data_IF_694578404775
#
_entry.id   IF_694578404775
#
_cell.length_a   1.000
_cell.length_b   1.000
_cell.length_c   1.000
_cell.angle_alpha   90.00
_cell.angle_beta   90.00
_cell.angle_gamma   90.00
#
_symmetry.space_group_name_H-M   'P 1'
#
loop_
_entity.id
_entity.type
_entity.pdbx_description
1 polymer ?
#
# COMPACT_ATOMS: atom_id res chain seq x y z
N UNK A 1 16.11 23.39 10.60
CA UNK A 1 14.72 23.29 10.57
C UNK A 1 14.09 23.10 9.22
N UNK A 2 14.16 24.32 7.85
CA UNK A 2 13.86 24.17 6.58
C UNK A 2 13.84 22.63 6.04
N UNK A 3 14.81 21.88 6.37
CA UNK A 3 15.39 20.86 5.58
C UNK A 3 14.46 20.00 6.22
N UNK A 4 13.77 19.47 7.25
CA UNK A 4 12.72 18.37 7.37
C UNK A 4 11.40 18.70 6.75
N UNK A 5 11.34 20.04 6.30
CA UNK A 5 9.96 19.77 5.27
C UNK A 5 10.11 19.27 4.11
N UNK A 6 11.47 19.01 3.48
CA UNK A 6 11.82 18.60 2.12
C UNK A 6 11.80 17.03 2.40
N UNK A 7 11.93 16.83 3.22
CA UNK A 7 12.33 14.94 3.81
C UNK A 7 10.88 14.46 3.72
N UNK A 8 10.09 15.72 4.77
CA UNK A 8 8.55 14.99 4.87
C UNK A 8 7.44 15.16 3.73
N UNK A 9 8.02 16.19 2.53
CA UNK A 9 7.15 16.27 1.57
C UNK A 9 7.45 15.60 0.95
N UNK A 10 8.80 15.08 0.68
CA UNK A 10 9.46 13.87 0.09
C UNK A 10 8.77 12.51 -0.07
N UNK A 11 8.72 12.21 1.66
CA UNK A 11 8.38 11.14 1.88
C UNK A 11 6.81 10.99 1.88
N UNK A 12 6.12 12.11 2.12
CA UNK A 12 4.39 12.16 1.77
C UNK A 12 4.41 11.83 0.14
N UNK A 13 5.31 12.91 -0.60
CA UNK A 13 4.70 12.62 -1.94
C UNK A 13 4.82 11.24 -2.50
N UNK A 14 5.71 10.85 -1.77
CA UNK A 14 5.97 8.93 -2.32
C UNK A 14 5.00 8.51 -1.67
N UNK A 15 4.98 8.32 -0.29
CA UNK A 15 3.77 7.03 0.41
C UNK A 15 2.61 7.66 -0.25
N UNK A 16 2.14 8.33 -0.96
CA UNK A 16 1.38 8.58 -1.78
C UNK A 16 -0.27 8.44 -0.42
N UNK A 17 -0.34 8.81 0.88
CA UNK A 17 -1.00 8.29 2.05
C UNK A 17 -2.35 9.75 2.09
N UNK A 18 -3.30 8.83 2.77
CA UNK A 18 -4.68 9.18 2.55
C UNK A 18 -5.43 9.04 2.18
N UNK A 19 -6.74 9.10 2.53
CA UNK A 19 -7.89 8.78 2.01
C UNK A 19 -8.16 9.29 0.49
N UNK A 20 -8.73 7.78 -0.27
CA UNK A 20 -8.73 8.28 -1.71
C UNK A 20 -10.03 7.54 -2.19
N UNK A 21 -10.51 7.87 -2.98
CA UNK A 21 -11.90 7.87 -3.45
C UNK A 21 -12.00 7.33 -4.89
N UNK A 22 -12.76 6.11 -5.50
CA UNK A 22 -12.44 6.22 -7.08
C UNK A 22 -13.96 5.64 -7.59
N UNK A 23 -14.36 6.40 -8.35
CA UNK A 23 -16.11 6.68 -8.24
C UNK A 23 -16.24 5.59 -10.29
N UNK A 24 -15.25 5.64 -10.74
CA UNK A 24 -15.21 4.89 -11.74
C UNK A 24 -14.09 4.20 -12.59
N UNK A 25 -14.25 3.13 -11.31
CA UNK A 25 -12.59 1.92 -10.97
C UNK A 25 -13.74 0.78 -12.63
N UNK A 26 -12.00 1.48 -13.53
CA UNK A 26 -12.63 0.68 -14.77
C UNK A 26 -11.81 -0.96 -14.40
N UNK A 27 -12.50 -2.08 -14.52
CA UNK A 27 -11.93 -3.31 -14.62
C UNK A 27 -11.06 -3.95 -14.27
N UNK A 28 -10.46 -5.35 -13.78
CA UNK A 28 -9.35 -6.27 -13.99
C UNK A 28 -7.74 -5.23 -14.21
N UNK A 29 -8.26 -4.83 -15.30
CA UNK A 29 -6.26 -4.35 -15.10
C UNK A 29 -5.91 -3.19 -14.32
N UNK A 30 -6.93 -2.29 -13.80
CA UNK A 30 -6.74 -0.92 -13.36
C UNK A 30 -6.48 -1.06 -11.96
N UNK A 31 -6.73 -2.42 -11.07
CA UNK A 31 -6.73 -2.59 -9.60
C UNK A 31 -6.67 -4.15 -8.88
N UNK A 32 -6.75 -5.06 -9.78
CA UNK A 32 -6.41 -6.46 -9.65
C UNK A 32 -5.10 -6.78 -10.33
N UNK A 33 -3.93 -6.57 -9.85
CA UNK A 33 -2.87 -7.77 -10.55
C UNK A 33 -2.92 -9.24 -9.83
N UNK A 34 -2.79 -10.09 -10.48
CA UNK A 34 -2.58 -11.38 -10.00
C UNK A 34 -2.07 -11.57 -8.80
N UNK A 35 -2.97 -11.81 -7.33
CA UNK A 35 -2.68 -11.66 -6.11
C UNK A 35 -1.57 -12.69 -5.80
N UNK A 36 -0.66 -12.82 -5.22
CA UNK A 36 0.27 -13.98 -4.16
C UNK A 36 0.24 -13.76 -3.46
N UNK A 37 -1.92 -13.91 -2.69
CA UNK A 37 -1.94 -13.73 -1.84
C UNK A 37 -1.59 -15.59 -1.57
N UNK A 38 -0.86 -15.80 -0.03
CA UNK A 38 -1.18 -17.45 0.34
C UNK A 38 -2.26 -16.97 1.84
N UNK A 39 -2.53 -18.53 1.86
CA UNK A 39 -3.39 -18.63 2.97
C UNK A 39 -3.08 -18.43 4.38
N UNK A 40 -1.78 -18.22 4.59
CA UNK A 40 -0.83 -17.91 5.58
C UNK A 40 -1.22 -16.50 5.78
N UNK A 41 -0.89 -15.55 5.02
CA UNK A 41 -1.32 -13.90 4.92
C UNK A 41 -2.36 -14.06 5.36
N UNK A 42 -3.51 -14.39 5.50
CA UNK A 42 -5.26 -14.26 5.72
C UNK A 42 -4.82 -14.94 7.57
N UNK A 43 -5.21 -13.53 8.55
CA UNK A 43 -5.87 -13.49 9.91
C UNK A 43 -7.37 -13.79 9.94
N UNK A 44 -7.99 -13.38 8.91
CA UNK A 44 -9.63 -13.85 9.25
C UNK A 44 -9.95 -13.48 8.01
N UNK A 45 -11.20 -14.33 7.48
CA UNK A 45 -12.36 -13.74 6.76
C UNK A 45 -13.55 -14.19 7.14
N UNK A 46 -14.48 -13.43 6.76
CA UNK A 46 -15.50 -13.41 6.99
C UNK A 46 -16.85 -13.05 5.85
N UNK A 47 -18.16 -13.12 5.88
CA UNK A 47 -19.10 -12.64 5.18
C UNK A 47 -20.33 -12.55 5.83
N UNK A 48 -21.07 -11.69 4.96
CA UNK A 48 -22.22 -11.54 6.02
C UNK A 48 -23.69 -11.81 4.49
N UNK A 49 -24.51 -11.62 4.63
CA UNK A 49 -25.71 -11.28 3.53
C UNK A 49 -26.97 -10.74 4.10
N UNK A 50 -26.91 -9.69 3.81
CA UNK A 50 -28.15 -8.78 3.70
C UNK A 50 -28.46 -7.64 2.72
N UNK A 51 -29.93 -7.54 2.93
CA UNK A 51 -30.22 -6.25 2.07
C UNK A 51 -30.03 -6.53 0.49
N UNK A 52 -29.91 -8.47 -0.27
CA UNK A 52 -29.48 -9.19 -1.14
C UNK A 52 -28.21 -8.47 -1.82
N UNK A 53 -26.99 -8.36 -0.85
CA UNK A 53 -25.92 -8.09 -0.43
C UNK A 53 -25.07 -9.12 0.31
N UNK A 54 -24.05 -9.91 -0.29
CA UNK A 54 -22.71 -10.26 0.13
C UNK A 54 -21.98 -9.28 0.62
N UNK A 55 -21.43 -8.94 2.14
CA UNK A 55 -20.14 -8.55 2.16
C UNK A 55 -19.44 -9.45 2.86
N UNK A 56 -18.34 -9.29 2.16
CA UNK A 56 -16.72 -9.94 2.34
C UNK A 56 -16.12 -9.15 3.54
N UNK A 57 -15.59 -9.68 4.53
CA UNK A 57 -14.21 -8.97 5.30
C UNK A 57 -13.14 -9.64 5.38
N UNK A 58 -11.80 -9.32 4.65
CA UNK A 58 -10.79 -10.23 4.84
C UNK A 58 -9.78 -9.11 5.68
N UNK A 59 -9.15 -10.12 6.20
CA UNK A 59 -8.32 -9.26 7.42
C UNK A 59 -6.96 -10.21 7.16
N UNK A 60 -5.80 -9.13 6.95
CA UNK A 60 -4.35 -9.76 6.38
C UNK A 60 -3.50 -9.63 7.68
N UNK A 61 -2.44 -10.41 7.84
CA UNK A 61 -1.78 -10.71 8.72
C UNK A 61 -1.24 -9.15 8.92
N UNK A 62 -0.14 -8.81 9.70
CA UNK A 62 0.67 -7.68 9.48
C UNK A 62 1.95 -8.16 8.86
N UNK A 63 2.85 -7.37 8.19
CA UNK A 63 3.87 -7.59 7.79
C UNK A 63 4.65 -6.44 7.33
N UNK A 64 5.97 -6.92 6.65
CA UNK A 64 7.37 -5.90 6.79
C UNK A 64 8.16 -6.04 5.64
N UNK A 65 8.56 -4.87 4.82
CA UNK A 65 9.81 -5.16 3.63
C UNK A 65 11.21 -4.48 4.41
N UNK A 66 12.30 -5.11 3.76
CA UNK A 66 13.35 -4.40 3.88
C UNK A 66 14.04 -4.50 2.99
N UNK A 67 15.21 -3.32 2.61
CA UNK A 67 15.69 -3.46 1.93
C UNK A 67 17.41 -2.43 1.80
N UNK A 68 18.49 -3.08 1.88
CA UNK A 68 19.86 -2.33 2.02
C UNK A 68 20.38 -2.80 0.72
N UNK A 69 21.61 -2.36 0.94
CA UNK A 69 22.52 -2.92 -0.33
C UNK A 69 23.08 -4.00 -0.38
N UNK A 70 22.50 -4.73 0.10
CA UNK A 70 22.84 -6.65 0.45
C UNK A 70 21.99 -7.62 0.51
N UNK A 71 20.62 -7.02 1.01
CA UNK A 71 19.40 -7.24 1.06
C UNK A 71 17.93 -6.83 0.24
N UNK A 72 17.32 -7.70 0.10
CA UNK A 72 15.90 -6.94 0.16
C UNK A 72 15.02 -8.24 0.04
N UNK A 73 14.46 -8.12 1.43
CA UNK A 73 13.09 -9.16 2.05
C UNK A 73 11.72 -7.99 1.59
N UNK A 74 10.49 -9.23 1.06
CA UNK A 74 9.10 -8.68 1.23
C UNK A 74 8.64 -10.03 2.49
N UNK A 75 8.18 -9.74 3.28
CA UNK A 75 7.28 -10.83 3.94
C UNK A 75 5.74 -9.72 4.35
N UNK A 76 5.61 -8.72 3.25
CA UNK A 76 4.70 -8.08 3.68
C UNK A 76 3.31 -8.52 2.67
N UNK A 77 2.16 -8.95 3.29
CA UNK A 77 0.98 -9.09 2.71
C UNK A 77 0.28 -8.48 1.81
N UNK A 78 0.24 -7.22 2.17
CA UNK A 78 -0.49 -6.14 1.58
C UNK A 78 0.82 -5.66 0.08
N UNK A 79 1.88 -5.64 0.25
CA UNK A 79 2.53 -5.64 -1.02
C UNK A 79 2.37 -6.87 -1.89
N UNK A 80 2.09 -8.04 -1.29
CA UNK A 80 1.66 -9.77 -2.17
C UNK A 80 -0.13 -9.54 -2.42
N UNK A 81 -0.58 -8.51 -2.09
CA UNK A 81 -1.99 -8.87 -2.28
C UNK A 81 -2.30 -8.11 -3.95
N UNK A 82 -1.92 -7.25 -4.14
CA UNK A 82 -1.54 -6.79 -5.40
C UNK A 82 -2.96 -5.63 -5.42
N UNK A 83 -3.25 -5.25 -4.47
CA UNK A 83 -4.88 -5.05 -4.48
C UNK A 83 -4.11 -3.07 -4.27
N UNK A 84 -3.44 -2.90 -4.02
CA UNK A 84 -2.68 -1.47 -4.19
C UNK A 84 -2.44 -1.05 -5.50
N UNK A 85 -2.03 -1.86 -6.20
CA UNK A 85 -1.56 -1.86 -7.51
C UNK A 85 -3.03 -1.28 -8.47
N UNK A 86 -2.90 -0.24 -9.39
CA UNK A 86 -4.16 0.00 -10.77
C UNK A 86 -4.84 0.90 -10.45
N UNK A 87 -4.51 2.09 -9.33
CA UNK A 87 -5.43 3.21 -9.41
C UNK A 87 -4.98 4.28 -10.33
N UNK A 88 -4.82 4.24 -11.40
CA UNK A 88 -4.48 4.99 -12.94
C UNK A 88 -3.52 5.79 -12.78
N UNK A 89 -3.37 6.47 -11.25
CA UNK A 89 -1.85 6.91 -10.79
C UNK A 89 -0.55 5.84 -10.09
N UNK A 90 -0.39 5.45 -11.07
CA UNK A 90 0.95 4.69 -11.12
C UNK A 90 2.06 5.56 -10.47
N UNK A 91 2.10 6.65 -9.90
CA UNK A 91 3.26 7.30 -8.99
C UNK A 91 2.66 6.88 -7.56
N UNK A 92 1.45 6.94 -7.23
CA UNK A 92 0.97 6.85 -5.79
C UNK A 92 1.48 5.34 -5.12
N UNK A 93 1.49 4.21 -5.61
CA UNK A 93 1.30 2.89 -5.42
C UNK A 93 2.59 1.90 -6.00
N UNK A 94 3.01 2.96 -6.69
CA UNK A 94 4.57 2.28 -7.00
C UNK A 94 5.34 1.59 -6.09
N UNK A 95 5.55 2.05 -4.82
CA UNK A 95 5.87 1.66 -3.74
C UNK A 95 5.53 0.80 -3.27
N UNK A 96 5.59 -0.86 -3.53
CA UNK A 96 4.87 -2.26 -3.13
C UNK A 96 5.92 -2.81 -2.25
N UNK A 97 7.23 -2.15 -1.81
CA UNK A 97 8.30 -2.73 -0.68
C UNK A 97 9.11 -1.78 -0.81
N UNK A 98 9.83 -1.81 0.69
CA UNK A 98 10.67 -1.61 0.41
C UNK A 98 12.11 -1.24 -0.32
N UNK A 99 12.40 -2.08 -1.46
CA UNK A 99 13.41 -2.21 -2.00
C UNK A 99 13.11 -0.98 -3.21
N UNK A 100 11.99 -1.13 -3.72
CA UNK A 100 11.82 0.09 -4.81
C UNK A 100 11.80 1.50 -4.18
N UNK A 101 11.41 1.97 -2.65
CA UNK A 101 12.15 3.13 -2.56
C UNK A 101 13.32 3.12 -1.89
N UNK A 102 13.99 1.96 -1.58
CA UNK A 102 15.39 2.22 -1.20
C UNK A 102 16.41 2.29 -2.86
N UNK A 103 15.82 1.26 -3.45
CA UNK A 103 16.33 1.96 -5.17
C UNK A 103 16.01 3.41 -5.76
N UNK A 104 14.88 3.83 -5.53
CA UNK A 104 14.43 5.01 -6.02
C UNK A 104 15.31 6.13 -5.27
N UNK A 105 15.27 5.92 -3.70
CA UNK A 105 16.34 7.12 -3.29
C UNK A 105 17.36 7.18 -3.93
N UNK A 106 17.77 5.87 -4.10
CA UNK A 106 19.72 5.65 -4.25
C UNK A 106 19.71 6.08 -5.80
N UNK A 107 18.77 6.09 -6.75
CA UNK A 107 18.84 6.39 -8.21
C UNK A 107 18.65 8.41 -7.79
N UNK A 108 18.49 9.11 -6.97
CA UNK A 108 18.29 10.32 -7.37
C UNK A 108 19.52 10.91 -7.03
N UNK A 109 19.63 11.68 -7.85
CA UNK A 109 20.97 12.62 -7.89
C UNK A 109 21.04 13.26 -6.43
N UNK A 110 22.49 12.89 -5.85
CA UNK A 110 22.49 13.58 -4.26
C UNK A 110 21.97 13.34 -3.40
N UNK A 111 21.32 11.97 -3.56
CA UNK A 111 20.70 11.59 -2.37
C UNK A 111 21.02 10.04 -2.33
N UNK A 112 21.07 9.53 -0.88
CA UNK A 112 21.40 8.01 -0.63
C UNK A 112 20.68 7.41 1.11
N UNK A 113 20.10 6.07 1.17
CA UNK A 113 19.75 5.82 1.78
C UNK A 113 20.42 4.47 2.22
N UNK A 114 20.84 4.40 4.02
CA UNK A 114 21.64 3.03 3.56
C UNK A 114 20.59 1.99 4.14
N UNK A 115 19.26 2.07 4.45
CA UNK A 115 18.82 0.87 4.30
C UNK A 115 17.08 1.48 4.68
N UNK A 116 16.32 0.80 4.17
CA UNK A 116 14.51 1.11 4.19
C UNK A 116 14.01 0.01 4.63
N UNK A 117 12.87 0.19 5.29
CA UNK A 117 12.04 -0.67 6.62
C UNK A 117 10.63 -0.02 6.36
N UNK A 118 9.20 -0.90 5.62
CA UNK A 118 8.27 -0.70 5.84
C UNK A 118 7.43 -1.56 6.72
N UNK A 119 6.57 -1.41 7.16
CA UNK A 119 5.69 -2.04 7.94
C UNK A 119 4.12 -2.03 7.48
N UNK A 120 3.42 -2.69 7.08
CA UNK A 120 1.82 -2.53 7.34
C UNK A 120 1.49 -3.03 8.54
N UNK A 121 -0.03 -2.66 8.99
CA UNK A 121 -0.84 -3.22 10.09
C UNK A 121 -2.23 -3.21 9.77
N UNK A 122 -2.92 -3.81 10.94
CA UNK A 122 -4.72 -3.35 10.82
C UNK A 122 -5.02 -3.61 9.09
N UNK A 123 -4.74 -4.24 8.00
CA UNK A 123 -4.90 -4.28 6.61
C UNK A 123 -6.18 -5.07 6.80
N UNK A 124 -6.89 -4.32 6.17
CA UNK A 124 -8.72 -4.67 6.00
C UNK A 124 -9.40 -4.59 4.61
N UNK A 125 -9.56 -5.59 3.89
CA UNK A 125 -10.50 -5.68 2.76
C UNK A 125 -11.92 -5.67 3.10
N UNK A 126 -12.68 -4.80 2.26
CA UNK A 126 -14.50 -5.00 2.39
C UNK A 126 -14.58 -5.10 1.47
N UNK A 127 -15.28 -5.94 1.02
CA UNK A 127 -15.61 -5.98 -0.43
C UNK A 127 -17.58 -6.13 -0.64
N UNK A 128 -18.17 -5.57 -1.25
CA UNK A 128 -19.74 -5.77 -1.47
C UNK A 128 -20.28 -6.34 -2.39
N UNK A 129 -20.68 -7.20 -3.04
CA UNK A 129 -20.61 -7.73 -4.03
C UNK A 129 -22.78 -8.01 -3.56
N UNK A 130 -23.11 -7.66 -5.28
CA UNK A 130 -25.09 -8.38 -5.24
C UNK A 130 -25.02 -9.55 -5.63
N UNK A 131 -25.64 -9.87 -4.44
CA UNK A 131 -25.68 -11.63 -4.99
C UNK A 131 -26.87 -11.83 -5.60
N UNK A 132 -27.91 -11.05 -6.33
CA UNK A 132 -28.34 -11.78 -7.46
C UNK A 132 -27.58 -11.69 -8.68
N UNK A 133 -26.49 -10.76 -9.11
CA UNK A 133 -25.41 -11.11 -10.15
C UNK A 133 -24.14 -11.55 -10.04
N UNK A 134 -23.61 -11.38 -8.57
CA UNK A 134 -22.46 -11.79 -8.10
C UNK A 134 -21.18 -10.29 -8.53
N UNK A 135 -21.75 -9.21 -9.45
CA UNK A 135 -20.89 -8.33 -9.52
C UNK A 135 -20.40 -7.47 -8.20
N UNK A 136 -19.25 -6.91 -8.21
CA UNK A 136 -18.65 -6.07 -7.07
C UNK A 136 -19.10 -4.39 -7.04
N UNK A 137 -19.80 -4.28 -6.25
CA UNK A 137 -20.49 -2.70 -6.44
C UNK A 137 -19.67 -1.56 -5.13
N UNK A 138 -19.02 -2.23 -4.52
CA UNK A 138 -17.59 -1.36 -3.54
C UNK A 138 -17.07 -2.09 -2.94
N UNK A 139 -15.42 -1.70 -3.49
CA UNK A 139 -14.28 -2.52 -2.53
C UNK A 139 -13.65 -1.38 -2.06
N UNK A 140 -13.22 -1.50 -0.80
CA UNK A 140 -12.86 -0.55 0.46
C UNK A 140 -11.46 -1.41 0.82
N UNK A 141 -10.31 -0.88 0.68
CA UNK A 141 -9.43 -1.58 1.34
C UNK A 141 -8.40 -0.17 2.13
N UNK A 142 -8.37 -0.50 3.46
CA UNK A 142 -7.78 0.22 4.71
C UNK A 142 -6.83 -0.43 5.15
N UNK A 143 -5.45 0.30 5.97
CA UNK A 143 -4.24 -0.35 6.64
C UNK A 143 -3.27 0.80 7.04
N UNK A 144 -2.73 0.66 8.16
CA UNK A 144 -1.52 1.49 8.56
C UNK A 144 -0.25 0.96 8.41
N UNK A 145 0.71 1.80 7.81
CA UNK A 145 1.91 1.94 6.96
C UNK A 145 2.81 2.96 8.12
N UNK A 146 3.55 2.51 8.07
CA UNK A 146 5.13 3.10 8.54
C UNK A 146 6.46 2.69 7.87
N UNK A 147 6.85 3.54 7.70
CA UNK A 147 8.27 3.49 6.72
C UNK A 147 9.75 4.30 7.81
N UNK A 148 10.92 3.73 7.95
CA UNK A 148 11.57 4.06 8.58
C UNK A 148 12.92 4.21 7.66
N UNK A 149 13.81 5.17 7.44
CA UNK A 149 14.81 5.42 6.22
C UNK A 149 16.03 5.27 7.42
N UNK A 150 17.25 4.80 7.26
CA UNK A 150 18.41 4.80 8.05
C UNK A 150 19.41 5.59 7.24
N UNK A 151 20.14 6.36 8.01
CA UNK A 151 21.24 7.06 7.26
C UNK A 151 20.56 7.25 5.67
N UNK A 152 19.50 8.36 6.36
CA UNK A 152 19.40 9.15 4.66
C UNK A 152 20.08 10.13 4.36
N UNK A 153 20.94 10.30 3.24
CA UNK A 153 21.71 11.85 3.07
C UNK A 153 20.91 12.46 1.81
N UNK A 154 21.06 13.70 1.98
CA UNK A 154 20.51 14.62 0.81
C UNK A 154 20.98 16.14 1.21
N UNK A 155 21.90 16.88 1.11
CA UNK A 155 22.51 17.67 1.40
C UNK A 155 23.23 17.49 2.71
N UNK A 156 22.61 17.02 3.66
CA UNK A 156 22.82 16.97 5.10
C UNK A 156 22.69 15.26 5.81
N UNK A 157 22.98 14.40 6.54
CA UNK A 157 22.90 13.24 6.97
C UNK A 157 21.68 12.82 8.09
N UNK A 158 20.54 12.40 7.77
CA UNK A 158 19.52 12.14 9.06
C UNK A 158 19.85 10.29 9.47
N UNK A 159 20.51 10.23 10.73
CA UNK A 159 20.69 8.94 11.12
C UNK A 159 19.43 8.02 10.98
N UNK A 160 18.35 8.72 11.28
CA UNK A 160 16.98 8.16 11.16
C UNK A 160 15.86 9.08 11.14
N UNK A 161 15.05 8.86 9.56
CA UNK A 161 13.88 9.26 8.95
C UNK A 161 12.71 8.41 9.13
N UNK A 162 11.78 8.85 9.47
CA UNK A 162 10.63 7.74 9.13
C UNK A 162 9.21 8.69 9.01
N UNK A 163 8.24 8.14 9.11
CA UNK A 163 6.86 8.22 9.02
C UNK A 163 5.73 7.16 9.04
N UNK A 164 4.38 7.60 9.32
CA UNK A 164 3.53 6.88 9.46
C UNK A 164 2.21 7.61 9.01
N UNK A 165 1.19 6.66 8.64
CA UNK A 165 -0.31 7.19 7.83
C UNK A 165 -0.86 5.66 8.09
N UNK A 166 -2.17 6.53 8.11
CA UNK A 166 -3.64 5.24 8.09
C UNK A 166 -4.15 6.05 6.54
N UNK A 167 -4.59 4.56 5.75
CA UNK A 167 -4.80 4.95 4.41
C UNK A 167 -6.34 4.29 4.39
N UNK A 168 -7.02 4.69 3.48
CA UNK A 168 -8.44 4.08 3.11
C UNK A 168 -8.50 4.33 1.68
N UNK A 169 -8.85 3.42 0.73
CA UNK A 169 -9.07 3.36 -0.71
C UNK A 169 -9.90 2.66 -0.96
N UNK A 170 -11.03 3.53 -1.16
CA UNK A 170 -12.36 3.25 -1.91
C UNK A 170 -13.05 2.76 -3.23
N UNK A 171 -13.20 1.82 -3.69
CA UNK A 171 -13.95 2.17 -5.06
C UNK A 171 -15.18 1.82 -5.19
N UNK A 172 -15.43 2.08 -6.36
CA UNK A 172 -17.28 2.25 -7.08
C UNK A 172 -17.11 2.41 -8.21
N UNK A 173 -18.60 1.96 -8.66
CA UNK A 173 -19.12 2.22 -10.28
C UNK A 173 -18.19 1.66 -11.29
N UNK A 174 -18.05 0.36 -10.65
CA UNK A 174 -17.58 -0.66 -11.76
C UNK A 174 -18.13 -0.53 -13.09
N UNK A 175 -17.08 -0.75 -14.08
CA UNK A 175 -17.92 -1.02 -15.32
C UNK A 175 -17.30 -2.63 -15.98
N UNK A 176 -18.45 -3.38 -16.21
CA UNK A 176 -18.11 -4.59 -16.39
C UNK A 176 -18.65 -4.96 -17.73
#
# INVERSE_FOLDING_TARGET
LSNMGVVKNAVSGFLGVGDKTYTNAKGKSEFMSTAGLKAADVKSASYTLSGGKYTYTLVLNNGSSYADSANKKNNSPVDRSGILVGTGDKSAFDHKCAANLYTAINNTDGASVKSVRESSSNVKCVAVVNASNGRLERLTVSFDFAVTLTNTKYVVTIKNAGGSASTSVKYSGFKF
#
